data_IF_501413196514
#
_entry.id   IF_501413196514
#
_cell.length_a   1.000
_cell.length_b   1.000
_cell.length_c   1.000
_cell.angle_alpha   90.00
_cell.angle_beta   90.00
_cell.angle_gamma   90.00
#
_symmetry.space_group_name_H-M   'P 1'
#
loop_
_entity.id
_entity.type
_entity.pdbx_description
1 polymer ?
#
# COMPACT_ATOMS: atom_id res chain seq x y z
N UNK A 1 -12.87 11.98 -29.95
CA UNK A 1 -12.79 11.02 -31.09
C UNK A 1 -12.46 11.13 -32.65
N UNK A 2 -11.80 10.35 -32.89
CA UNK A 2 -11.20 10.77 -33.97
C UNK A 2 -11.43 9.80 -35.35
N UNK A 3 -11.61 9.86 -36.62
CA UNK A 3 -12.17 9.14 -37.82
C UNK A 3 -11.33 9.33 -38.47
N UNK A 4 -10.52 8.08 -38.94
CA UNK A 4 -9.81 8.80 -39.25
C UNK A 4 -10.04 7.00 -40.89
N UNK A 5 -9.72 7.98 -42.06
CA UNK A 5 -9.91 7.64 -43.28
C UNK A 5 -8.56 7.11 -43.80
N UNK A 6 -8.40 5.70 -44.60
CA UNK A 6 -7.40 5.44 -45.33
C UNK A 6 -7.66 5.14 -46.65
N UNK A 7 -7.40 5.62 -47.50
CA UNK A 7 -7.28 5.19 -49.11
C UNK A 7 -7.32 4.15 -49.49
N UNK A 8 -8.27 3.56 -50.25
CA UNK A 8 -7.85 1.58 -50.59
C UNK A 8 -6.50 1.35 -51.59
N UNK A 9 -6.38 2.84 -52.17
CA UNK A 9 -5.07 2.31 -53.07
C UNK A 9 -4.17 2.31 -52.39
N UNK A 10 -3.44 2.76 -50.91
CA UNK A 10 -2.96 2.34 -49.92
C UNK A 10 -2.97 1.29 -49.50
N UNK A 11 -4.29 0.50 -49.06
CA UNK A 11 -4.38 -0.64 -48.51
C UNK A 11 -4.13 -1.81 -49.11
N UNK A 12 -4.68 -1.46 -50.63
CA UNK A 12 -4.42 -2.69 -51.75
C UNK A 12 -2.56 -2.72 -52.15
N UNK A 13 -1.81 -1.53 -52.21
CA UNK A 13 -0.34 -1.45 -52.41
C UNK A 13 0.25 -2.19 -51.08
N UNK A 14 -0.05 -2.12 -50.54
CA UNK A 14 0.41 -2.88 -49.16
C UNK A 14 0.36 -4.19 -49.11
N UNK A 15 -1.01 -4.69 -48.83
CA UNK A 15 -1.64 -6.01 -49.54
C UNK A 15 -0.87 -6.72 -50.24
N UNK A 16 -0.81 -6.27 -51.47
CA UNK A 16 -0.09 -6.99 -52.79
C UNK A 16 1.23 -7.03 -52.50
N UNK A 17 2.23 -5.95 -51.66
CA UNK A 17 3.38 -6.44 -51.14
C UNK A 17 3.70 -7.21 -50.41
N UNK A 18 2.81 -7.56 -49.24
CA UNK A 18 2.47 -8.85 -48.20
C UNK A 18 2.16 -10.02 -49.01
N UNK A 19 1.75 -10.39 -49.70
CA UNK A 19 1.53 -10.90 -50.47
C UNK A 19 2.34 -11.61 -51.73
N UNK A 20 3.04 -10.51 -51.99
CA UNK A 20 4.19 -11.19 -52.96
C UNK A 20 5.53 -11.82 -51.94
N UNK A 21 5.53 -10.73 -51.00
CA UNK A 21 6.42 -11.57 -49.38
C UNK A 21 5.56 -13.51 -49.39
N UNK A 22 4.43 -13.58 -48.66
CA UNK A 22 4.47 -14.25 -48.34
C UNK A 22 4.07 -15.84 -49.47
N UNK A 23 4.18 -15.00 -50.58
CA UNK A 23 3.97 -15.93 -51.94
C UNK A 23 5.67 -16.87 -51.88
N UNK A 24 6.66 -15.98 -51.33
CA UNK A 24 8.12 -16.60 -51.34
C UNK A 24 8.11 -17.31 -50.41
N UNK A 25 7.86 -17.45 -49.16
CA UNK A 25 8.33 -17.94 -47.94
C UNK A 25 6.64 -19.09 -47.42
N UNK A 26 5.83 -19.32 -48.34
CA UNK A 26 4.60 -19.61 -47.76
C UNK A 26 5.04 -21.59 -48.53
N UNK A 27 4.61 -22.58 -47.72
CA UNK A 27 4.41 -24.12 -48.33
C UNK A 27 3.51 -24.86 -48.65
N UNK A 28 2.89 -24.26 -50.21
CA UNK A 28 1.51 -25.13 -50.73
C UNK A 28 2.25 -26.41 -51.03
N UNK A 29 0.92 -27.71 -51.23
CA UNK A 29 1.23 -28.71 -51.34
C UNK A 29 0.97 -28.65 -52.87
N UNK A 30 1.91 -29.17 -53.57
CA UNK A 30 1.06 -29.44 -54.93
C UNK A 30 2.38 -27.99 -55.86
N UNK A 31 3.14 -26.93 -55.42
CA UNK A 31 3.90 -26.34 -55.44
C UNK A 31 5.51 -26.23 -54.84
N UNK A 32 6.13 -25.82 -55.96
CA UNK A 32 7.51 -25.76 -55.30
C UNK A 32 8.05 -24.44 -54.66
N UNK A 33 8.63 -24.46 -53.34
CA UNK A 33 8.89 -23.55 -52.14
C UNK A 33 9.15 -22.26 -53.16
N UNK A 34 8.55 -20.85 -52.93
CA UNK A 34 9.12 -19.66 -53.77
C UNK A 34 8.62 -19.64 -54.63
N UNK A 35 7.68 -20.61 -55.27
CA UNK A 35 7.06 -20.22 -56.52
C UNK A 35 5.50 -20.83 -57.04
N UNK A 36 4.86 -20.33 -55.38
CA UNK A 36 3.38 -20.43 -55.04
C UNK A 36 3.05 -19.22 -56.03
N UNK A 37 2.03 -19.39 -57.35
CA UNK A 37 1.31 -18.20 -58.08
C UNK A 37 0.35 -17.16 -57.22
N UNK A 38 0.67 -15.96 -57.15
CA UNK A 38 0.06 -14.90 -56.42
C UNK A 38 -1.60 -15.23 -55.79
N UNK A 39 -2.22 -15.31 -56.90
CA UNK A 39 -3.88 -15.77 -57.38
C UNK A 39 -3.86 -17.12 -55.79
N UNK A 40 -3.59 -18.18 -56.04
CA UNK A 40 -3.47 -19.05 -54.99
C UNK A 40 -2.98 -18.65 -53.41
N UNK A 41 -1.76 -18.03 -53.22
CA UNK A 41 -2.01 -17.29 -52.00
C UNK A 41 -3.21 -16.07 -51.35
N UNK A 42 -3.69 -15.18 -52.68
CA UNK A 42 -4.98 -14.31 -52.21
C UNK A 42 -5.73 -15.29 -51.55
N UNK A 43 -6.41 -16.16 -52.38
CA UNK A 43 -7.43 -17.31 -52.33
C UNK A 43 -7.13 -17.64 -50.76
N UNK A 44 -5.76 -18.26 -50.13
CA UNK A 44 -5.78 -19.10 -49.13
C UNK A 44 -5.23 -17.87 -48.03
N UNK A 45 -4.86 -17.52 -48.12
CA UNK A 45 -4.00 -16.19 -47.24
C UNK A 45 -4.57 -14.76 -47.66
N UNK A 46 -5.33 -14.74 -48.39
CA UNK A 46 -5.90 -12.81 -49.02
C UNK A 46 -6.48 -12.44 -47.63
N UNK A 47 -7.85 -13.04 -47.07
CA UNK A 47 -8.29 -12.20 -45.88
C UNK A 47 -7.79 -12.23 -44.86
N UNK A 48 -6.64 -13.04 -44.25
CA UNK A 48 -5.34 -12.35 -42.95
C UNK A 48 -5.12 -11.71 -43.70
N UNK A 49 -4.06 -11.72 -44.86
CA UNK A 49 -3.40 -10.14 -45.27
C UNK A 49 -4.06 -9.28 -44.96
N UNK A 50 -5.31 -9.11 -45.31
CA UNK A 50 -5.97 -7.91 -45.46
C UNK A 50 -6.29 -7.23 -43.76
N UNK A 51 -6.61 -8.27 -43.36
CA UNK A 51 -6.81 -8.19 -41.62
C UNK A 51 -5.64 -7.73 -41.03
N UNK A 52 -3.86 -8.24 -41.30
CA UNK A 52 -2.98 -7.77 -40.88
C UNK A 52 -2.27 -6.37 -41.55
N UNK A 53 -2.97 -6.12 -42.57
CA UNK A 53 -1.94 -5.14 -43.17
C UNK A 53 -2.75 -3.92 -42.74
N UNK A 54 -4.18 -4.54 -42.60
CA UNK A 54 -5.15 -3.17 -42.32
C UNK A 54 -4.82 -2.93 -40.46
N UNK A 55 -4.83 -3.83 -39.79
CA UNK A 55 -4.45 -3.74 -38.34
C UNK A 55 -3.20 -2.74 -38.63
N UNK A 56 -1.52 -3.24 -38.86
CA UNK A 56 -0.84 -2.33 -39.41
C UNK A 56 -1.02 -0.95 -39.85
N UNK A 57 -1.86 -1.08 -40.71
CA UNK A 57 -1.93 0.82 -41.51
C UNK A 57 -2.80 1.26 -40.35
N UNK A 58 -3.72 0.93 -39.21
CA UNK A 58 -4.65 1.56 -38.22
C UNK A 58 -3.48 2.39 -37.49
N UNK A 59 -2.68 1.35 -37.02
CA UNK A 59 -1.47 1.67 -35.41
C UNK A 59 -0.99 3.27 -36.86
N UNK A 60 -0.33 2.96 -37.60
CA UNK A 60 0.11 3.85 -38.44
C UNK A 60 -0.39 5.25 -38.65
N UNK A 61 -1.91 4.70 -38.96
CA UNK A 61 -2.80 6.24 -39.10
C UNK A 61 -3.27 7.37 -37.60
N UNK A 62 -3.36 6.16 -37.05
CA UNK A 62 -3.44 6.77 -35.83
C UNK A 62 -2.54 7.30 -35.35
N UNK A 63 -0.84 7.08 -35.44
CA UNK A 63 0.17 7.55 -35.00
C UNK A 63 0.67 9.02 -35.76
N UNK A 64 -0.02 9.19 -37.08
CA UNK A 64 0.29 9.73 -37.95
C UNK A 64 -1.04 11.49 -38.06
N UNK A 65 -1.94 10.35 -37.16
CA UNK A 65 -2.93 11.94 -37.53
C UNK A 65 -2.92 12.47 -35.92
N UNK A 66 -2.14 11.84 -35.12
CA UNK A 66 -2.02 12.58 -33.19
C UNK A 66 -0.78 13.77 -33.77
N UNK A 67 0.01 12.89 -34.57
CA UNK A 67 1.03 14.42 -34.53
C UNK A 67 0.73 15.41 -35.33
N UNK A 68 -0.32 15.17 -36.26
CA UNK A 68 -0.76 16.29 -37.46
C UNK A 68 -2.33 17.21 -36.69
N UNK A 69 -2.50 16.31 -35.53
CA UNK A 69 -3.90 17.33 -35.00
C UNK A 69 -2.96 17.80 -33.69
N UNK A 70 -1.87 17.66 -33.27
CA UNK A 70 -1.21 17.73 -32.10
C UNK A 70 -1.99 17.34 -31.02
N UNK A 71 -2.08 16.26 -30.61
CA UNK A 71 -2.85 15.63 -29.71
C UNK A 71 -1.91 14.84 -29.10
N UNK A 72 -2.08 14.77 -27.42
CA UNK A 72 -1.49 14.05 -26.61
C UNK A 72 -2.69 13.05 -25.86
N UNK A 73 -3.02 11.77 -26.41
CA UNK A 73 -3.31 11.11 -25.76
C UNK A 73 -3.25 10.49 -24.69
N UNK A 74 -4.32 10.12 -23.96
CA UNK A 74 -4.13 9.51 -22.13
C UNK A 74 -4.20 7.93 -22.48
N UNK A 75 -3.04 7.44 -22.74
CA UNK A 75 -4.01 6.03 -22.46
C UNK A 75 -3.77 5.08 -24.32
N UNK A 76 -4.29 3.87 -24.21
CA UNK A 76 -4.27 3.16 -25.34
C UNK A 76 -5.73 3.51 -26.21
N UNK A 77 -5.79 3.72 -27.36
CA UNK A 77 -7.35 4.22 -28.24
C UNK A 77 -8.07 3.06 -28.24
N UNK A 78 -9.31 3.45 -27.95
CA UNK A 78 -10.22 1.87 -28.34
C UNK A 78 -10.80 2.23 -29.48
N UNK A 79 -10.55 1.08 -30.66
CA UNK A 79 -11.07 1.31 -31.95
C UNK A 79 -12.46 1.17 -32.34
N UNK A 80 -13.08 1.97 -33.16
CA UNK A 80 -14.54 1.41 -32.71
C UNK A 80 -15.02 1.93 -34.65
N UNK A 81 -16.24 1.29 -35.14
CA UNK A 81 -16.88 1.35 -36.40
C UNK A 81 -15.70 1.23 -37.61
N UNK A 82 -15.26 0.22 -37.37
CA UNK A 82 -13.52 -0.40 -38.51
C UNK A 82 -14.56 -1.10 -39.42
N UNK A 83 -14.16 -0.52 -40.28
CA UNK A 83 -14.45 -1.17 -41.90
C UNK A 83 -13.55 -1.68 -42.75
N UNK A 84 -13.58 -2.56 -43.15
CA UNK A 84 -12.38 -3.40 -43.56
C UNK A 84 -12.39 -4.37 -44.76
N UNK A 85 -13.02 -3.75 -46.24
CA UNK A 85 -13.28 -4.55 -47.50
C UNK A 85 -12.21 -4.54 -48.49
N UNK A 86 -12.12 -5.23 -49.06
CA UNK A 86 -11.51 -5.19 -50.17
C UNK A 86 -11.58 -3.75 -51.33
N UNK A 87 -10.57 -3.40 -52.13
CA UNK A 87 -11.18 -2.03 -52.62
C UNK A 87 -12.31 -0.78 -52.22
N UNK A 88 -12.18 -1.15 -50.94
CA UNK A 88 -12.86 -0.09 -50.22
C UNK A 88 -11.67 1.09 -49.48
N UNK A 89 -12.31 2.16 -49.04
CA UNK A 89 -11.23 3.04 -48.24
C UNK A 89 -11.63 2.35 -47.02
N UNK A 90 -10.26 2.11 -46.17
CA UNK A 90 -10.53 1.29 -44.72
C UNK A 90 -10.49 2.57 -43.81
N UNK A 91 -11.66 2.53 -42.77
CA UNK A 91 -12.17 3.70 -42.17
C UNK A 91 -12.50 3.13 -40.72
N UNK A 92 -12.09 3.87 -39.61
CA UNK A 92 -11.96 3.44 -38.39
C UNK A 92 -12.21 4.51 -37.50
N UNK A 93 -12.84 4.68 -36.35
CA UNK A 93 -13.03 5.55 -35.51
C UNK A 93 -12.31 5.37 -34.13
N UNK A 94 -11.16 6.29 -33.68
CA UNK A 94 -10.41 5.68 -32.36
C UNK A 94 -10.54 6.67 -31.62
N UNK A 95 -11.33 6.31 -30.55
CA UNK A 95 -11.85 6.93 -29.30
C UNK A 95 -10.20 6.64 -28.09
N UNK A 96 -9.92 8.09 -27.40
CA UNK A 96 -9.23 8.09 -26.56
C UNK A 96 -9.35 9.74 -25.97
N UNK A 97 -9.10 9.51 -24.61
CA UNK A 97 -8.63 10.34 -23.83
C UNK A 97 -7.46 11.20 -23.79
N UNK A 98 -7.74 12.21 -23.50
CA UNK A 98 -6.03 13.41 -23.91
C UNK A 98 -5.89 13.66 -22.70
N UNK A 99 -4.29 14.38 -22.33
CA UNK A 99 -4.14 14.87 -21.36
C UNK A 99 -4.71 16.07 -21.08
N UNK A 100 -5.67 16.45 -19.68
CA UNK A 100 -5.72 17.94 -19.63
C UNK A 100 -4.69 18.43 -20.00
N UNK A 101 -5.26 20.17 -19.56
CA UNK A 101 -4.23 21.42 -19.70
C UNK A 101 -4.58 21.67 -18.17
N UNK A 102 -3.56 21.33 -17.28
CA UNK A 102 -3.30 22.24 -16.48
C UNK A 102 -2.77 23.37 -15.86
N UNK A 103 -3.41 23.86 -15.37
CA UNK A 103 -2.80 25.57 -14.90
C UNK A 103 -3.09 24.89 -13.16
N UNK A 104 -1.18 24.97 -12.85
CA UNK A 104 -0.94 24.65 -10.82
C UNK A 104 -1.97 25.61 -10.63
N UNK A 105 -2.13 25.57 -9.61
CA UNK A 105 -2.67 26.53 -8.66
C UNK A 105 -1.87 27.64 -7.92
N UNK A 106 -2.28 28.66 -6.98
CA UNK A 106 -1.58 29.86 -6.53
C UNK A 106 -0.81 29.09 -4.93
N UNK A 107 0.40 28.58 -4.97
CA UNK A 107 1.05 28.04 -4.07
C UNK A 107 1.10 28.40 -2.73
N UNK A 108 0.94 29.95 -2.91
CA UNK A 108 0.37 31.04 -1.38
C UNK A 108 -0.59 30.25 -0.96
N UNK A 109 -1.59 29.98 -1.23
CA UNK A 109 -2.81 29.39 -0.62
C UNK A 109 -2.20 28.36 0.22
N UNK A 110 -1.02 27.67 0.07
CA UNK A 110 -1.12 26.20 0.86
C UNK A 110 -0.69 26.39 2.09
N UNK A 111 -1.01 26.16 3.09
CA UNK A 111 -0.51 25.89 4.53
C UNK A 111 0.37 24.69 4.73
N UNK A 112 1.35 24.75 4.95
CA UNK A 112 1.99 23.68 5.80
C UNK A 112 2.73 23.88 6.77
N UNK A 113 2.03 23.08 7.95
CA UNK A 113 2.39 22.84 9.39
C UNK A 113 3.79 22.20 9.74
N UNK A 114 5.03 22.44 9.66
CA UNK A 114 5.89 21.98 9.86
C UNK A 114 6.81 21.44 11.33
N UNK A 115 6.81 20.09 11.71
CA UNK A 115 7.05 20.16 13.18
C UNK A 115 8.23 20.44 13.28
N UNK A 116 8.54 20.86 14.92
CA UNK A 116 10.04 20.92 15.11
C UNK A 116 9.85 20.69 16.81
N UNK A 117 11.17 19.75 16.65
CA UNK A 117 11.22 19.18 18.15
C UNK A 117 12.99 18.64 18.33
N UNK A 118 13.06 19.13 19.11
CA UNK A 118 14.27 18.69 19.82
C UNK A 118 14.39 17.71 20.75
N UNK A 119 15.82 16.82 20.41
CA UNK A 119 16.29 15.24 21.13
C UNK A 119 16.71 15.99 22.29
N UNK A 120 15.60 15.55 23.36
CA UNK A 120 16.60 15.61 24.79
C UNK A 120 17.06 14.57 25.27
N UNK A 121 17.37 14.79 26.47
CA UNK A 121 18.49 13.29 26.79
C UNK A 121 16.83 12.23 27.58
N UNK A 122 16.40 12.80 28.05
CA UNK A 122 15.16 11.79 27.92
C UNK A 122 14.71 11.06 27.07
N UNK A 123 14.78 11.43 25.88
CA UNK A 123 14.46 10.73 24.63
C UNK A 123 15.46 10.24 23.84
N UNK A 124 16.76 10.18 24.30
CA UNK A 124 18.15 9.71 24.16
C UNK A 124 17.90 8.31 25.39
N UNK A 125 17.42 8.37 26.69
CA UNK A 125 17.64 7.54 27.48
C UNK A 125 16.74 6.48 27.25
N UNK A 126 15.34 6.57 26.31
CA UNK A 126 14.20 6.04 26.38
C UNK A 126 14.57 5.46 24.98
N UNK A 127 15.24 5.68 24.12
CA UNK A 127 15.47 5.34 22.71
C UNK A 127 16.79 3.78 23.26
N UNK A 128 17.48 4.41 24.03
CA UNK A 128 18.67 3.61 24.70
C UNK A 128 17.91 2.05 25.30
N UNK A 129 17.35 2.47 26.14
CA UNK A 129 16.27 1.56 27.10
C UNK A 129 15.04 0.69 25.77
N UNK A 130 15.14 1.36 24.93
CA UNK A 130 14.28 0.72 23.66
C UNK A 130 14.69 -0.44 22.73
N UNK A 131 16.00 0.38 22.35
CA UNK A 131 17.09 -0.30 21.87
C UNK A 131 17.79 -1.93 22.52
N UNK A 132 17.46 -2.01 24.16
CA UNK A 132 17.98 -3.07 25.19
C UNK A 132 17.02 -3.49 25.39
N UNK A 133 15.55 -3.61 24.79
CA UNK A 133 14.25 -4.31 25.10
C UNK A 133 14.64 -5.47 23.93
N UNK A 134 14.72 -4.46 22.59
CA UNK A 134 15.08 -4.98 21.31
C UNK A 134 15.76 -6.49 21.36
N UNK A 135 17.23 -6.01 22.05
CA UNK A 135 18.35 -7.17 22.28
C UNK A 135 17.78 -8.06 23.51
N UNK A 136 17.01 -7.90 24.13
CA UNK A 136 17.00 -8.96 25.58
C UNK A 136 16.97 -10.62 25.51
N UNK A 137 17.45 -10.74 26.43
CA UNK A 137 18.18 -12.19 25.99
C UNK A 137 17.22 -13.26 26.78
N UNK A 138 16.74 -14.60 26.70
CA UNK A 138 15.72 -14.90 27.51
C UNK A 138 16.80 -16.36 28.52
N UNK A 139 16.77 -16.39 29.61
CA UNK A 139 17.50 -17.06 30.39
C UNK A 139 16.58 -17.92 30.87
N UNK A 140 16.55 -19.59 30.83
CA UNK A 140 16.13 -20.58 31.73
C UNK A 140 16.22 -20.21 33.13
N UNK A 141 15.10 -20.50 33.84
CA UNK A 141 14.72 -19.98 35.16
C UNK A 141 13.79 -21.28 35.94
N UNK A 142 14.06 -21.81 37.27
CA UNK A 142 13.41 -22.85 38.16
C UNK A 142 12.45 -22.07 38.78
N UNK A 143 11.77 -21.44 38.25
CA UNK A 143 10.43 -20.57 38.66
C UNK A 143 9.26 -20.50 38.03
N UNK A 144 7.67 -20.06 38.83
CA UNK A 144 6.91 -20.14 38.18
C UNK A 144 6.80 -19.02 37.42
N UNK A 145 5.96 -19.18 35.94
CA UNK A 145 6.36 -18.05 34.97
C UNK A 145 5.57 -16.42 35.38
N UNK A 146 6.12 -15.92 34.91
CA UNK A 146 5.76 -14.28 35.49
C UNK A 146 5.35 -13.56 34.00
N UNK A 147 4.86 -12.16 34.03
CA UNK A 147 4.73 -11.19 33.08
C UNK A 147 5.64 -10.92 32.71
N UNK A 148 5.99 -10.86 31.39
CA UNK A 148 7.17 -10.54 30.58
C UNK A 148 8.51 -11.60 29.90
N UNK A 149 7.91 -13.00 30.98
CA UNK A 149 8.50 -14.14 30.46
C UNK A 149 8.56 -15.40 29.38
N UNK A 150 9.55 -15.71 28.46
CA UNK A 150 9.43 -16.44 27.51
C UNK A 150 9.15 -17.68 27.99
N UNK A 151 7.88 -18.33 27.89
CA UNK A 151 7.34 -20.03 27.82
C UNK A 151 7.51 -20.70 27.22
N UNK A 152 8.71 -21.61 26.60
CA UNK A 152 8.25 -22.73 25.94
C UNK A 152 6.98 -23.82 25.77
N UNK A 153 6.45 -24.27 25.02
CA UNK A 153 5.30 -24.37 25.36
C UNK A 153 4.96 -25.74 24.22
N UNK A 154 4.39 -27.06 24.58
CA UNK A 154 3.45 -27.69 23.77
C UNK A 154 2.10 -27.29 24.00
N UNK A 155 1.60 -27.36 22.76
CA UNK A 155 -0.17 -27.20 22.57
C UNK A 155 -0.97 -27.88 21.63
N UNK A 156 -2.48 -27.93 22.23
CA UNK A 156 -3.40 -28.84 21.27
C UNK A 156 -4.26 -28.10 21.53
N UNK A 157 -5.71 -27.45 20.94
CA UNK A 157 -6.49 -26.53 20.46
C UNK A 157 -7.33 -27.71 20.13
N UNK A 158 -8.59 -28.04 20.71
CA UNK A 158 -9.59 -28.35 20.67
C UNK A 158 -11.37 -27.33 20.70
N UNK A 159 -11.87 -27.37 19.69
CA UNK A 159 -13.58 -26.36 19.58
C UNK A 159 -14.33 -27.52 19.61
N UNK A 160 -15.21 -27.63 20.56
CA UNK A 160 -16.32 -28.67 20.87
C UNK A 160 -16.02 -30.16 20.68
N UNK A 161 -14.30 -30.04 21.15
CA UNK A 161 -14.18 -31.59 21.20
C UNK A 161 -13.34 -32.40 19.77
N UNK A 162 -13.37 -31.34 18.75
CA UNK A 162 -12.77 -31.35 17.78
C UNK A 162 -11.66 -30.71 17.66
N UNK A 163 -10.31 -31.29 17.00
CA UNK A 163 -9.19 -30.24 16.68
C UNK A 163 -9.33 -29.76 15.75
N UNK A 164 -8.67 -28.19 15.36
CA UNK A 164 -8.58 -27.52 14.55
C UNK A 164 -7.38 -27.17 13.89
N UNK A 165 -7.26 -27.20 12.42
CA UNK A 165 -5.82 -26.43 12.03
C UNK A 165 -5.42 -25.11 12.09
N UNK A 166 -4.38 -25.40 12.59
CA UNK A 166 -3.19 -24.26 13.28
C UNK A 166 -3.13 -24.31 14.90
N UNK A 167 -4.62 -25.58 15.74
CA UNK A 167 -4.44 -25.18 17.14
C UNK A 167 -3.49 -26.24 18.00
N UNK A 168 -2.52 -26.70 17.10
CA UNK A 168 -1.32 -27.56 17.47
C UNK A 168 0.12 -26.95 17.21
N UNK A 169 0.89 -26.87 17.90
CA UNK A 169 2.17 -26.37 18.01
C UNK A 169 3.23 -26.88 19.17
N UNK A 170 4.35 -27.70 18.96
CA UNK A 170 5.34 -28.06 20.10
C UNK A 170 6.81 -27.52 19.63
N UNK A 171 6.87 -27.06 20.66
CA UNK A 171 8.09 -26.43 21.57
C UNK A 171 7.63 -24.89 20.93
N UNK A 172 6.87 -24.20 21.24
CA UNK A 172 6.60 -22.68 20.97
C UNK A 172 7.11 -22.40 22.07
N UNK A 173 7.66 -20.80 21.62
CA UNK A 173 7.94 -19.68 22.69
C UNK A 173 7.16 -18.48 22.58
N UNK A 174 6.46 -18.29 23.71
CA UNK A 174 5.61 -17.40 24.06
C UNK A 174 6.04 -16.69 25.09
N UNK A 175 6.42 -14.98 24.63
CA UNK A 175 6.26 -14.22 26.21
C UNK A 175 5.05 -13.65 26.31
N UNK A 176 4.64 -13.56 27.79
CA UNK A 176 3.51 -13.88 28.45
C UNK A 176 3.48 -11.95 28.40
N UNK A 177 2.18 -11.59 28.05
CA UNK A 177 1.90 -9.84 27.89
C UNK A 177 1.70 -9.47 26.89
N UNK A 178 2.61 -10.35 25.31
CA UNK A 178 2.86 -9.59 24.17
C UNK A 178 1.89 -9.38 23.70
N UNK A 179 0.64 -9.93 23.99
CA UNK A 179 -0.71 -9.84 23.34
C UNK A 179 -0.53 -10.60 21.65
N UNK A 180 0.59 -11.58 21.79
CA UNK A 180 0.95 -12.18 20.46
C UNK A 180 -0.43 -13.55 19.98
N UNK A 181 -1.30 -13.77 21.29
CA UNK A 181 -1.63 -14.84 21.33
C UNK A 181 -3.54 -14.16 21.69
N UNK A 182 -4.57 -15.38 21.60
CA UNK A 182 -5.68 -14.73 21.77
C UNK A 182 -5.92 -14.17 23.21
N UNK A 183 -6.77 -13.70 23.62
CA UNK A 183 -6.95 -13.11 25.00
C UNK A 183 -7.26 -14.12 25.84
N UNK A 184 -6.87 -14.36 26.96
CA UNK A 184 -6.99 -15.37 28.39
C UNK A 184 -5.70 -16.45 27.96
N UNK A 185 -4.85 -16.36 27.02
CA UNK A 185 -4.41 -17.88 26.79
C UNK A 185 -2.79 -17.43 27.67
N UNK A 186 -2.28 -16.35 27.04
CA UNK A 186 -1.27 -15.72 27.83
C UNK A 186 -1.29 -15.25 29.31
N UNK A 187 -2.41 -15.29 29.56
CA UNK A 187 -2.62 -15.23 31.24
C UNK A 187 -2.68 -16.32 31.93
N UNK A 188 -3.45 -17.23 31.06
CA UNK A 188 -3.83 -18.43 31.60
C UNK A 188 -2.00 -19.70 31.97
N UNK A 189 -1.03 -19.13 31.30
CA UNK A 189 0.57 -19.27 30.99
C UNK A 189 0.75 -18.78 32.25
N UNK A 190 0.85 -17.49 32.89
CA UNK A 190 0.93 -16.95 34.38
C UNK A 190 0.80 -17.88 35.29
N UNK A 191 1.84 -18.28 36.25
CA UNK A 191 1.90 -18.70 37.23
C UNK A 191 2.58 -20.38 37.19
N UNK A 192 2.39 -21.10 35.59
CA UNK A 192 3.11 -22.89 35.65
C UNK A 192 4.39 -22.12 35.79
N UNK A 193 4.66 -23.71 35.76
CA UNK A 193 6.34 -23.82 35.81
C UNK A 193 6.83 -25.08 35.10
N UNK A 194 8.19 -25.37 34.76
CA UNK A 194 8.22 -26.08 33.69
C UNK A 194 7.97 -27.31 34.31
N UNK A 195 7.45 -28.58 33.37
CA UNK A 195 6.78 -29.73 33.79
C UNK A 195 5.12 -29.87 33.88
N UNK A 196 4.77 -28.49 33.83
CA UNK A 196 3.26 -28.36 33.72
C UNK A 196 2.47 -28.73 33.08
N UNK A 197 1.37 -29.46 33.43
CA UNK A 197 0.20 -29.50 32.57
C UNK A 197 -1.05 -29.16 32.43
N UNK A 198 -1.38 -28.18 31.90
CA UNK A 198 -3.04 -27.84 32.34
C UNK A 198 -4.03 -27.71 30.70
N UNK A 199 -4.75 -27.25 31.44
CA UNK A 199 -5.87 -27.23 30.25
C UNK A 199 -6.69 -25.99 30.15
N UNK A 200 -7.08 -24.72 29.46
CA UNK A 200 -7.31 -23.59 29.07
C UNK A 200 -8.52 -22.90 28.66
N UNK A 201 -9.26 -23.16 29.09
CA UNK A 201 -10.22 -22.68 28.35
C UNK A 201 -10.30 -21.25 27.72
N UNK A 202 -10.34 -20.57 26.57
CA UNK A 202 -10.18 -19.47 25.87
C UNK A 202 -11.49 -19.09 25.02
N UNK A 203 -11.51 -17.89 24.64
CA UNK A 203 -12.60 -18.10 23.48
C UNK A 203 -12.02 -16.66 22.55
N UNK A 204 -12.10 -17.30 21.53
CA UNK A 204 -11.77 -16.65 20.39
C UNK A 204 -12.33 -15.24 20.00
N UNK A 205 -11.74 -14.22 19.86
CA UNK A 205 -12.24 -12.63 19.49
C UNK A 205 -13.57 -13.31 18.07
N UNK A 206 -14.73 -12.04 18.04
CA UNK A 206 -15.51 -12.38 17.31
C UNK A 206 -14.79 -11.73 15.81
N UNK A 207 -14.10 -10.72 15.54
CA UNK A 207 -13.50 -10.40 14.44
C UNK A 207 -12.23 -11.12 14.35
N UNK A 208 -11.93 -12.77 14.86
CA UNK A 208 -10.78 -13.51 14.05
C UNK A 208 -10.79 -14.11 13.06
N UNK A 209 -9.77 -13.86 12.57
CA UNK A 209 -9.47 -14.09 10.82
C UNK A 209 -10.21 -15.47 10.10
N UNK A 210 -10.40 -16.70 10.99
CA UNK A 210 -10.87 -17.67 10.72
C UNK A 210 -12.50 -17.49 11.29
N UNK A 211 -13.04 -17.43 10.17
CA UNK A 211 -15.11 -17.16 10.42
C UNK A 211 -15.13 -18.79 11.29
N UNK A 212 -15.12 -19.45 10.83
CA UNK A 212 -14.96 -20.82 11.60
C UNK A 212 -15.01 -20.80 13.02
N UNK A 213 -13.93 -20.11 13.32
CA UNK A 213 -13.50 -20.05 14.90
C UNK A 213 -14.07 -18.80 15.52
N UNK A 214 -14.35 -17.80 15.07
CA UNK A 214 -14.96 -16.61 15.53
C UNK A 214 -15.80 -16.86 16.71
N UNK A 215 -15.74 -16.01 17.38
CA UNK A 215 -16.69 -16.06 18.51
C UNK A 215 -16.38 -17.17 19.67
N UNK A 216 -15.87 -18.25 19.14
CA UNK A 216 -15.91 -19.71 19.87
C UNK A 216 -15.27 -20.37 20.80
N UNK A 217 -15.19 -20.72 21.99
CA UNK A 217 -14.93 -21.36 22.87
C UNK A 217 -13.87 -22.60 22.55
N UNK A 218 -12.17 -22.51 22.94
CA UNK A 218 -11.69 -23.40 22.84
C UNK A 218 -11.17 -24.39 23.93
N UNK A 219 -10.65 -25.45 23.98
CA UNK A 219 -10.20 -25.61 24.98
C UNK A 219 -8.34 -26.12 24.38
N UNK A 220 -7.49 -25.36 25.11
CA UNK A 220 -6.17 -25.90 25.05
C UNK A 220 -5.28 -26.53 25.82
N UNK A 221 -4.86 -27.65 25.81
CA UNK A 221 -4.39 -28.34 26.53
C UNK A 221 -2.92 -28.30 26.13
N UNK A 222 -2.13 -27.40 27.59
CA UNK A 222 -0.67 -27.25 27.44
C UNK A 222 0.16 -27.29 28.17
N UNK A 223 1.80 -27.97 27.96
CA UNK A 223 2.42 -28.82 28.66
C UNK A 223 3.82 -27.93 28.33
N UNK A 224 3.88 -27.16 29.48
CA UNK A 224 5.16 -26.16 29.94
C UNK A 224 6.66 -27.00 29.46
N UNK A 225 7.17 -26.44 28.34
CA UNK A 225 8.62 -27.25 28.81
C UNK A 225 9.85 -26.47 29.86
N UNK A 226 9.67 -25.14 29.57
CA UNK A 226 10.85 -24.75 30.11
C UNK A 226 10.19 -23.12 30.34
N UNK A 227 10.63 -22.21 31.13
CA UNK A 227 10.29 -21.02 31.76
C UNK A 227 11.37 -19.86 31.91
N UNK A 228 11.79 -19.32 30.71
CA UNK A 228 13.20 -18.30 30.97
C UNK A 228 12.56 -16.81 30.91
N UNK A 229 13.30 -16.25 31.73
CA UNK A 229 12.88 -14.77 32.48
C UNK A 229 13.81 -13.61 31.09
N UNK A 230 13.00 -12.71 31.12
CA UNK A 230 13.98 -11.98 30.22
C UNK A 230 15.02 -11.00 30.75
N UNK A 231 15.97 -10.60 30.62
CA UNK A 231 16.99 -10.05 30.75
C UNK A 231 17.73 -8.97 29.96
N UNK A 232 17.02 -7.84 30.23
CA UNK A 232 18.13 -6.84 29.31
C UNK A 232 19.82 -6.95 29.27
N UNK A 233 20.15 -6.48 28.22
CA UNK A 233 21.52 -6.73 28.00
C UNK A 233 22.51 -5.75 28.88
N UNK A 234 23.36 -5.90 29.17
CA UNK A 234 24.78 -4.79 30.15
C UNK A 234 24.37 -3.83 28.78
N UNK A 235 24.74 -2.19 29.00
CA UNK A 235 24.72 -1.10 28.06
C UNK A 235 26.30 -1.24 27.87
N UNK A 236 27.23 -2.06 27.74
CA UNK A 236 28.70 -2.33 27.41
C UNK A 236 29.45 -2.19 26.13
N UNK A 237 30.47 -2.65 26.12
CA UNK A 237 31.17 -2.69 24.65
C UNK A 237 30.77 -3.94 23.85
N UNK A 238 29.96 -4.56 24.43
CA UNK A 238 29.36 -6.02 23.23
C UNK A 238 28.13 -5.57 23.02
N UNK A 239 27.61 -4.58 23.89
CA UNK A 239 26.31 -3.94 23.18
C UNK A 239 26.52 -3.12 22.00
N UNK A 240 27.09 -2.13 22.04
CA UNK A 240 27.72 -1.02 21.10
C UNK A 240 27.75 -1.20 19.76
N UNK A 241 28.81 -2.68 19.64
CA UNK A 241 29.05 -3.19 18.74
C UNK A 241 28.10 -4.19 17.56
N UNK A 242 26.79 -4.46 18.46
CA UNK A 242 25.54 -4.82 17.89
C UNK A 242 24.59 -3.94 17.20
N UNK A 243 25.26 -2.70 17.00
CA UNK A 243 24.69 -1.44 16.68
C UNK A 243 25.66 -0.69 15.82
N UNK A 244 26.78 -1.10 15.52
CA UNK A 244 27.71 -1.19 14.29
C UNK A 244 28.52 0.26 14.99
N UNK A 245 28.95 0.65 16.48
CA UNK A 245 29.87 1.02 17.46
C UNK A 245 31.14 0.42 17.97
N UNK A 246 32.26 -0.14 17.11
CA UNK A 246 33.47 -1.09 16.77
C UNK A 246 34.37 -0.85 18.38
N UNK A 247 34.59 0.82 18.72
CA UNK A 247 35.50 1.21 19.74
C UNK A 247 34.46 2.59 20.03
N UNK A 248 34.36 2.51 21.47
CA UNK A 248 34.11 3.53 22.32
C UNK A 248 33.55 3.58 23.70
N UNK A 249 33.16 4.06 24.36
CA UNK A 249 32.08 4.78 25.81
C UNK A 249 30.61 4.52 25.37
N UNK A 250 30.19 4.69 26.67
CA UNK A 250 28.29 5.18 26.12
C UNK A 250 28.38 6.38 25.85
N UNK A 251 29.65 7.10 25.86
CA UNK A 251 28.58 8.66 25.58
C UNK A 251 29.14 8.52 23.85
N UNK A 252 30.11 7.74 23.24
CA UNK A 252 30.31 7.31 21.87
C UNK A 252 28.95 6.99 20.82
N UNK A 253 28.44 5.73 22.29
CA UNK A 253 27.21 5.37 21.78
C UNK A 253 26.09 6.81 21.39
N UNK A 254 26.01 7.01 22.76
CA UNK A 254 24.95 8.15 22.85
C UNK A 254 24.96 8.74 21.52
N UNK A 255 26.30 9.29 21.44
CA UNK A 255 26.49 10.39 19.98
C UNK A 255 25.99 9.69 18.79
N UNK A 256 26.04 8.72 18.56
CA UNK A 256 25.96 7.57 17.55
C UNK A 256 24.16 7.14 17.28
N UNK A 257 23.53 7.03 18.77
CA UNK A 257 22.10 6.73 18.60
C UNK A 257 22.25 8.34 18.48
N UNK A 258 21.63 9.52 18.95
CA UNK A 258 21.26 10.50 18.70
C UNK A 258 21.40 11.37 17.44
N UNK A 259 22.49 10.82 16.72
CA UNK A 259 22.79 10.80 14.94
C UNK A 259 21.68 10.43 14.55
N UNK A 260 21.81 8.91 14.54
CA UNK A 260 20.29 8.41 14.16
C UNK A 260 19.58 8.61 14.54
N UNK A 261 18.47 8.99 15.70
CA UNK A 261 17.11 10.42 15.94
C UNK A 261 17.28 11.17 15.33
N UNK A 262 18.26 12.05 14.85
CA UNK A 262 18.03 13.51 14.26
C UNK A 262 18.08 13.23 12.82
N UNK A 263 18.54 12.09 12.20
CA UNK A 263 18.46 11.73 10.69
C UNK A 263 16.86 11.10 10.79
N UNK A 264 16.28 9.95 11.56
CA UNK A 264 14.99 9.44 11.24
C UNK A 264 13.56 10.86 11.94
N UNK A 265 14.08 11.78 12.65
CA UNK A 265 13.32 12.80 12.72
C UNK A 265 13.58 14.01 11.67
N UNK A 266 14.88 14.66 10.90
CA UNK A 266 14.15 14.90 9.69
C UNK A 266 13.64 14.41 8.70
N UNK A 267 13.65 12.81 8.35
CA UNK A 267 12.89 12.33 7.48
C UNK A 267 11.41 12.41 7.62
N UNK A 268 11.12 11.98 9.02
CA UNK A 268 9.43 12.39 9.13
C UNK A 268 9.56 13.79 9.17
N UNK A 269 10.35 14.73 9.23
CA UNK A 269 9.61 16.38 9.31
C UNK A 269 9.37 16.31 7.35
N UNK A 270 10.29 15.91 7.41
CA UNK A 270 10.59 16.03 5.71
C UNK A 270 9.25 15.25 4.80
N UNK A 271 8.78 13.89 4.97
CA UNK A 271 7.99 12.91 4.90
C UNK A 271 6.36 13.96 5.04
N UNK A 272 6.41 14.65 6.02
CA UNK A 272 5.26 15.12 6.77
C UNK A 272 4.92 16.46 5.60
N UNK A 273 5.65 17.35 5.60
CA UNK A 273 6.05 18.79 4.73
C UNK A 273 5.23 18.25 3.65
N UNK A 274 6.04 16.98 2.93
CA UNK A 274 6.09 16.49 1.44
C UNK A 274 4.45 16.53 1.42
N UNK A 275 4.24 15.81 2.25
CA UNK A 275 1.99 15.21 2.29
C UNK A 275 1.39 16.16 2.23
N UNK A 276 1.77 17.10 3.03
CA UNK A 276 1.40 18.99 3.46
C UNK A 276 0.81 19.43 1.80
N UNK A 277 1.81 19.31 1.90
CA UNK A 277 2.15 19.91 -0.19
C UNK A 277 1.51 19.32 -0.80
N UNK A 278 1.29 17.97 -1.03
CA UNK A 278 0.67 17.39 -1.88
C UNK A 278 -0.35 17.33 -1.81
N UNK A 279 -1.10 17.15 -0.82
CA UNK A 279 -2.19 17.26 -0.63
C UNK A 279 -2.69 18.95 -1.18
N UNK A 280 -2.42 19.93 -0.61
CA UNK A 280 -2.33 21.11 -0.71
C UNK A 280 -1.95 21.48 -2.84
N UNK A 281 -1.47 20.49 -3.24
CA UNK A 281 -1.80 20.88 -4.55
C UNK A 281 -2.91 20.05 -5.51
N UNK A 282 -3.53 18.74 -4.46
CA UNK A 282 -4.78 18.33 -5.10
C UNK A 282 -5.71 19.44 -4.69
N UNK A 283 -6.35 19.76 -3.62
CA UNK A 283 -6.97 20.86 -3.19
C UNK A 283 -7.26 22.14 -4.03
N UNK A 284 -5.89 22.47 -4.48
CA UNK A 284 -5.56 23.93 -5.15
C UNK A 284 -5.80 23.66 -6.40
N UNK A 285 -5.72 22.66 -6.99
CA UNK A 285 -6.03 22.62 -8.80
C UNK A 285 -7.02 21.32 -8.61
N UNK A 286 -8.08 21.86 -9.59
CA UNK A 286 -9.08 21.10 -9.98
C UNK A 286 -8.57 20.34 -11.73
N UNK A 287 -8.40 19.13 -11.81
CA UNK A 287 -8.06 18.57 -12.91
C UNK A 287 -9.50 17.31 -13.03
N UNK A 288 -9.70 16.55 -14.18
CA UNK A 288 -10.20 15.83 -14.86
C UNK A 288 -9.18 14.57 -15.04
N UNK A 289 -9.00 13.92 -13.73
CA UNK A 289 -8.69 12.35 -14.61
C UNK A 289 -8.24 12.11 -14.97
N UNK A 290 -7.71 11.65 -16.80
CA UNK A 290 -8.16 10.11 -17.79
C UNK A 290 -8.42 9.03 -16.77
N UNK A 291 -9.12 8.18 -17.47
CA UNK A 291 -9.94 6.85 -16.69
C UNK A 291 -8.90 5.93 -17.22
N UNK A 292 -8.49 6.13 -18.21
CA UNK A 292 -7.25 5.37 -19.11
C UNK A 292 -5.62 5.57 -17.83
N UNK A 293 -5.49 6.12 -17.47
CA UNK A 293 -3.90 6.68 -16.66
C UNK A 293 -4.35 5.81 -15.21
N UNK A 294 -5.48 6.28 -14.86
CA UNK A 294 -6.63 5.84 -13.45
C UNK A 294 -6.35 3.83 -13.58
N UNK A 295 -6.89 3.55 -14.64
CA UNK A 295 -6.81 2.24 -14.99
C UNK A 295 -5.49 1.36 -15.27
N UNK A 296 -4.19 2.45 -15.85
CA UNK A 296 -2.93 1.61 -15.91
C UNK A 296 -2.38 1.84 -14.36
N UNK A 297 -2.58 2.59 -13.47
CA UNK A 297 -2.20 2.24 -12.40
C UNK A 297 -2.58 1.60 -11.51
N UNK A 298 -3.83 1.29 -11.31
CA UNK A 298 -4.61 0.10 -10.92
C UNK A 298 -3.73 -1.34 -11.43
N UNK A 299 -3.35 -1.61 -12.57
CA UNK A 299 -2.95 -2.44 -12.79
C UNK A 299 -1.15 -2.14 -12.08
N UNK A 300 -0.67 -1.48 -12.16
CA UNK A 300 0.83 -1.14 -11.39
C UNK A 300 0.40 -1.87 -9.78
N UNK A 301 -0.46 -1.18 -9.26
CA UNK A 301 -0.40 -1.20 -7.67
C UNK A 301 -0.66 -2.91 -7.72
N UNK A 302 -1.83 -3.50 -8.27
CA UNK A 302 -1.87 -4.97 -8.05
C UNK A 302 -0.73 -5.67 -8.40
N UNK A 303 -0.09 -5.47 -9.31
CA UNK A 303 0.95 -6.27 -9.54
C UNK A 303 2.31 -5.71 -8.42
N UNK A 304 2.45 -4.60 -7.76
CA UNK A 304 3.14 -4.55 -6.86
C UNK A 304 2.94 -5.32 -5.59
N UNK A 305 1.58 -5.26 -5.22
CA UNK A 305 0.85 -5.76 -4.20
C UNK A 305 1.25 -7.58 -4.57
N UNK A 306 1.00 -7.77 -5.13
CA UNK A 306 1.31 -9.37 -5.68
C UNK A 306 2.53 -9.71 -5.46
N UNK A 307 3.93 -8.74 -6.04
CA UNK A 307 5.28 -8.97 -6.22
C UNK A 307 5.33 -8.87 -4.33
N UNK A 308 5.43 -7.79 -3.44
CA UNK A 308 5.30 -7.79 -2.31
C UNK A 308 4.44 -8.93 -1.42
N UNK A 309 3.52 -9.41 -1.56
CA UNK A 309 3.24 -11.08 -0.37
C UNK A 309 2.63 -12.32 -1.52
N UNK A 310 3.05 -12.05 -2.48
CA UNK A 310 2.73 -13.64 -3.60
C UNK A 310 3.88 -14.55 -3.41
N UNK A 311 4.78 -14.23 -2.28
CA UNK A 311 5.36 -15.43 -1.67
C UNK A 311 6.04 -16.67 -2.64
N UNK A 312 5.96 -16.30 -4.09
CA UNK A 312 5.89 -17.46 -4.49
C UNK A 312 4.92 -18.47 -5.49
N UNK A 313 3.89 -18.23 -4.96
CA UNK A 313 2.46 -18.87 -5.90
C UNK A 313 2.37 -17.36 -6.42
N UNK A 314 1.85 -18.16 -7.97
CA UNK A 314 1.60 -17.05 -9.29
C UNK A 314 0.07 -17.11 -9.06
N UNK A 315 -0.17 -15.75 -8.15
CA UNK A 315 -1.18 -15.09 -7.41
C UNK A 315 -1.67 -14.13 -8.95
N UNK A 316 -3.02 -14.26 -9.24
CA UNK A 316 -3.70 -13.33 -10.75
C UNK A 316 -3.63 -11.90 -9.99
N UNK A 317 -2.83 -10.96 -10.17
CA UNK A 317 -2.85 -9.88 -10.25
C UNK A 317 -4.51 -8.98 -10.32
N UNK A 318 -5.18 -9.69 -11.40
CA UNK A 318 -6.44 -9.14 -11.76
C UNK A 318 -7.57 -10.46 -10.82
N UNK A 319 -7.31 -11.02 -10.20
CA UNK A 319 -7.77 -11.06 -8.99
C UNK A 319 -8.09 -10.15 -7.71
N UNK A 320 -7.76 -9.55 -7.39
CA UNK A 320 -7.86 -7.79 -6.58
C UNK A 320 -8.79 -7.20 -7.74
N UNK A 321 -9.70 -6.86 -6.61
CA UNK A 321 -10.79 -5.78 -6.72
C UNK A 321 -10.25 -4.18 -7.00
N UNK A 322 -10.75 -3.61 -8.32
CA UNK A 322 -10.31 -2.50 -8.57
C UNK A 322 -10.68 -1.29 -7.61
N UNK A 323 -11.64 -1.20 -6.73
CA UNK A 323 -12.22 -0.43 -5.85
C UNK A 323 -11.28 -0.81 -4.71
N UNK A 324 -10.29 -1.37 -4.45
CA UNK A 324 -9.35 -1.09 -3.11
C UNK A 324 -8.35 -0.34 -3.50
N UNK A 325 -7.84 -0.31 -5.02
CA UNK A 325 -7.06 0.94 -5.38
C UNK A 325 -7.57 1.69 -5.99
N UNK A 326 -8.65 2.33 -6.13
CA UNK A 326 -9.34 3.61 -7.15
C UNK A 326 -8.58 4.70 -6.67
N UNK A 327 -9.05 5.30 -5.54
CA UNK A 327 -8.86 6.65 -4.91
C UNK A 327 -7.45 6.56 -4.59
N UNK A 328 -6.86 5.78 -4.64
CA UNK A 328 -5.72 5.99 -4.36
C UNK A 328 -4.76 5.94 -6.00
N UNK A 329 -5.18 5.34 -6.70
CA UNK A 329 -4.86 5.56 -7.63
C UNK A 329 -5.04 6.73 -8.75
N UNK A 330 -6.25 7.44 -8.41
CA UNK A 330 -7.17 8.67 -8.99
C UNK A 330 -5.56 10.02 -8.38
N UNK A 331 -5.75 9.69 -7.03
CA UNK A 331 -4.49 11.08 -6.49
C UNK A 331 -3.41 10.40 -7.03
N UNK A 332 -2.66 9.30 -7.75
CA UNK A 332 -1.64 9.33 -7.26
C UNK A 332 -1.52 9.76 -9.23
N UNK A 333 -2.42 9.42 -9.87
CA UNK A 333 -2.41 10.11 -11.31
C UNK A 333 -2.56 11.87 -11.30
N UNK A 334 -3.24 11.99 -10.55
CA UNK A 334 -3.90 13.38 -10.33
C UNK A 334 -2.09 14.24 -9.85
N UNK A 335 -1.40 13.47 -8.63
CA UNK A 335 -0.51 14.06 -8.29
C UNK A 335 0.76 14.32 -9.70
N UNK A 336 0.87 13.37 -10.27
CA UNK A 336 2.00 13.22 -11.33
C UNK A 336 1.43 14.00 -12.44
N UNK A 337 0.12 14.07 -12.58
CA UNK A 337 0.31 15.24 -13.84
C UNK A 337 0.31 16.74 -13.15
N UNK A 338 0.33 17.00 -12.13
CA UNK A 338 0.26 18.41 -11.40
C UNK A 338 1.81 18.45 -11.65
N UNK A 339 2.30 17.43 -10.74
CA UNK A 339 3.93 17.77 -10.92
C UNK A 339 4.48 17.58 -12.54
N UNK A 340 4.08 17.10 -13.40
CA UNK A 340 4.75 16.93 -14.47
C UNK A 340 4.23 18.80 -15.00
N UNK A 341 3.50 19.35 -14.81
CA UNK A 341 2.83 20.34 -15.71
C UNK A 341 3.92 21.55 -14.58
N UNK A 342 3.77 21.63 -13.27
CA UNK A 342 5.11 22.51 -12.46
C UNK A 342 5.86 22.29 -13.14
N UNK A 343 6.78 21.19 -13.45
CA UNK A 343 8.40 20.98 -14.45
C UNK A 343 7.83 21.57 -15.19
N UNK A 344 7.45 21.50 -16.24
CA UNK A 344 7.11 22.11 -17.32
C UNK A 344 7.19 23.41 -17.55
N UNK A 345 6.22 24.38 -16.55
CA UNK A 345 5.64 25.16 -16.22
C UNK A 345 7.47 26.35 -15.87
N UNK A 346 7.33 26.00 -15.32
CA UNK A 346 8.92 26.45 -14.23
C UNK A 346 10.36 25.99 -15.30
N UNK A 347 9.99 25.31 -16.30
CA UNK A 347 11.11 24.89 -16.87
C UNK A 347 12.35 23.92 -16.66
N UNK A 348 11.97 23.64 -15.28
CA UNK A 348 12.96 22.37 -14.60
C UNK A 348 13.61 21.14 -14.57
N UNK A 349 14.85 21.23 -14.45
CA UNK A 349 16.06 20.23 -14.92
C UNK A 349 16.24 19.18 -13.75
N UNK A 350 16.32 18.51 -14.00
CA UNK A 350 17.09 17.37 -12.31
C UNK A 350 18.32 18.06 -12.12
N UNK A 351 18.75 17.78 -11.36
CA UNK A 351 20.09 18.49 -10.75
C UNK A 351 20.76 16.97 -10.43
N UNK A 352 22.15 16.98 -11.66
CA UNK A 352 22.92 15.81 -11.08
C UNK A 352 23.49 15.75 -10.48
N UNK A 353 23.96 16.41 -9.82
CA UNK A 353 24.80 16.82 -8.31
C UNK A 353 24.43 15.76 -7.25
N UNK A 354 22.55 16.32 -6.85
CA UNK A 354 21.61 16.07 -5.97
C UNK A 354 21.30 14.65 -6.36
N UNK A 355 21.18 13.82 -7.70
CA UNK A 355 21.10 12.59 -8.02
C UNK A 355 22.46 12.00 -7.25
N UNK A 356 23.09 12.24 -7.76
CA UNK A 356 24.37 11.19 -7.25
C UNK A 356 24.56 11.38 -5.85
N UNK A 357 24.56 12.73 -5.14
CA UNK A 357 23.86 12.48 -3.68
C UNK A 357 23.34 12.34 -2.86
N UNK A 358 22.24 11.83 -3.61
CA UNK A 358 20.67 10.71 -3.19
C UNK A 358 21.64 9.37 -3.48
N UNK A 359 22.14 9.15 -4.45
CA UNK A 359 22.37 7.67 -4.88
C UNK A 359 23.78 7.11 -3.92
N UNK A 360 24.63 8.55 -3.37
CA UNK A 360 25.48 8.20 -2.49
C UNK A 360 25.41 7.83 -0.86
N UNK A 361 23.93 8.44 -0.43
CA UNK A 361 22.92 8.64 0.57
C UNK A 361 22.61 6.95 0.68
N UNK A 362 21.40 6.44 -0.30
CA UNK A 362 21.29 4.90 -0.37
C UNK A 362 22.08 4.13 -0.27
N UNK A 363 23.14 4.19 -1.20
CA UNK A 363 24.48 3.40 -1.14
C UNK A 363 25.02 3.56 0.14
N UNK A 364 25.04 4.37 1.33
CA UNK A 364 25.54 4.34 2.65
C UNK A 364 25.32 3.20 3.73
N UNK A 365 24.36 3.02 3.31
CA UNK A 365 23.72 1.97 4.37
C UNK A 365 23.78 0.71 4.06
N UNK A 366 24.73 0.57 3.03
CA UNK A 366 25.04 -1.23 2.22
C UNK A 366 26.82 -1.32 2.59
N UNK A 367 27.31 -2.38 2.62
CA UNK A 367 28.16 -3.08 3.22
C UNK A 367 29.38 -2.57 1.69
N UNK A 368 29.12 -2.53 0.62
CA UNK A 368 29.94 -2.34 -0.36
C UNK A 368 29.11 -0.83 -1.17
N UNK A 369 29.48 0.35 -1.06
CA UNK A 369 28.49 1.51 -1.27
C UNK A 369 28.90 2.31 -2.63
N UNK A 370 30.73 1.69 -3.13
CA UNK A 370 30.80 1.89 -4.64
C UNK A 370 30.26 1.25 -5.49
N UNK A 371 30.00 -0.13 -4.93
CA UNK A 371 29.29 -1.32 -6.30
C UNK A 371 27.80 -0.94 -6.73
N UNK A 372 27.40 -0.33 -5.43
CA UNK A 372 25.47 0.00 -5.49
C UNK A 372 25.73 1.49 -6.35
N UNK A 373 26.78 2.18 -6.29
CA UNK A 373 26.38 3.59 -6.52
C UNK A 373 26.79 3.18 -8.39
N UNK A 374 27.86 2.22 -8.82
CA UNK A 374 28.06 1.77 -10.10
C UNK A 374 26.98 1.19 -11.10
N UNK A 375 26.22 0.36 -9.88
CA UNK A 375 24.97 -0.06 -10.41
C UNK A 375 23.76 0.53 -10.80
N UNK A 376 23.41 1.65 -9.89
CA UNK A 376 22.76 2.68 -10.25
C UNK A 376 22.68 3.32 -11.82
N UNK A 377 24.03 3.72 -12.06
CA UNK A 377 24.42 4.54 -12.94
C UNK A 377 24.58 3.44 -14.53
N UNK A 378 24.82 2.24 -14.25
CA UNK A 378 24.44 0.93 -15.21
C UNK A 378 23.26 0.89 -15.50
N UNK A 379 21.94 1.37 -14.82
CA UNK A 379 20.87 0.79 -14.93
C UNK A 379 20.04 2.08 -15.44
N UNK A 380 19.66 1.94 -16.40
CA UNK A 380 18.58 3.39 -16.97
C UNK A 380 17.81 3.43 -15.95
N UNK A 381 16.82 2.31 -15.94
CA UNK A 381 15.91 1.92 -15.23
C UNK A 381 15.79 2.71 -13.41
N UNK A 382 16.44 2.43 -12.91
CA UNK A 382 16.64 2.55 -11.49
C UNK A 382 17.42 3.87 -11.41
N UNK A 383 18.32 4.38 -12.57
CA UNK A 383 18.75 5.77 -12.20
C UNK A 383 17.13 6.97 -13.02
N UNK A 384 16.37 6.24 -13.47
CA UNK A 384 15.50 7.29 -13.71
C UNK A 384 14.57 7.18 -12.44
N UNK A 385 14.26 6.33 -11.57
CA UNK A 385 13.52 6.40 -10.13
C UNK A 385 14.50 7.43 -9.40
N UNK A 386 15.34 7.59 -9.61
CA UNK A 386 16.45 8.23 -8.61
C UNK A 386 16.02 9.51 -9.24
N UNK A 387 16.12 10.08 -10.31
CA UNK A 387 16.10 11.58 -10.98
C UNK A 387 14.42 11.26 -10.71
N UNK A 388 13.38 10.83 -10.57
CA UNK A 388 11.97 11.39 -10.51
C UNK A 388 12.34 11.87 -9.29
N UNK A 389 12.92 10.73 -7.99
CA UNK A 389 12.63 11.19 -6.53
C UNK A 389 13.31 12.59 -6.21
N UNK A 390 14.35 13.15 -7.12
CA UNK A 390 14.97 14.12 -6.76
C UNK A 390 14.22 15.57 -7.43
N UNK A 391 13.71 14.88 -8.63
CA UNK A 391 12.69 16.20 -9.04
C UNK A 391 11.17 16.39 -8.30
N UNK A 392 10.90 15.49 -7.68
CA UNK A 392 9.65 15.76 -6.84
C UNK A 392 10.36 16.91 -5.57
N UNK A 393 11.47 16.13 -5.13
CA UNK A 393 11.85 16.46 -3.86
C UNK A 393 12.18 18.26 -4.71
N UNK A 394 12.75 18.52 -5.82
CA UNK A 394 13.00 19.94 -6.09
C UNK A 394 11.94 20.90 -6.56
N UNK A 395 10.62 19.94 -6.89
CA UNK A 395 9.36 20.33 -7.06
C UNK A 395 8.40 21.00 -5.74
N UNK A 396 8.61 20.13 -4.78
CA UNK A 396 8.51 20.46 -3.12
C UNK A 396 9.39 21.41 -3.04
N UNK A 397 10.41 21.57 -2.69
CA UNK A 397 11.49 22.95 -2.40
C UNK A 397 10.99 24.34 -3.24
N UNK A 398 10.76 24.16 -4.46
CA UNK A 398 10.05 25.50 -5.21
C UNK A 398 8.62 25.56 -4.57
N UNK A 399 7.52 24.86 -4.31
CA UNK A 399 6.73 25.47 -3.57
C UNK A 399 6.77 25.36 -2.20
N UNK A 400 7.55 25.01 -1.50
CA UNK A 400 7.65 25.28 0.31
C UNK A 400 8.27 26.90 0.26
N UNK A 401 9.12 27.37 -0.79
CA UNK A 401 9.33 28.56 -1.09
C UNK A 401 8.32 29.65 -0.90
N UNK A 402 7.14 29.32 -1.24
CA UNK A 402 5.91 30.20 -2.07
C UNK A 402 4.95 30.04 -0.49
N UNK A 403 5.02 28.55 0.05
CA UNK A 403 3.68 28.54 0.81
C UNK A 403 3.66 29.16 1.95
N UNK A 404 2.41 29.22 2.70
CA UNK A 404 2.68 29.59 4.15
C UNK A 404 3.03 28.32 4.96
N UNK A 405 4.39 28.63 5.56
CA UNK A 405 5.08 27.49 6.51
C UNK A 405 4.40 28.48 7.96
N UNK A 406 4.11 27.78 8.90
CA UNK A 406 4.38 27.50 10.29
C UNK A 406 4.81 26.33 11.03
N UNK A 407 5.96 27.06 12.26
CA UNK A 407 6.47 25.90 12.66
C UNK A 407 5.72 25.75 14.18
N UNK A 408 5.42 24.07 14.45
CA UNK A 408 4.75 23.84 15.37
C UNK A 408 5.79 23.28 16.49
N UNK A 409 5.88 23.25 17.73
CA UNK A 409 6.49 22.68 18.38
C UNK A 409 6.15 22.03 19.01
N UNK A 410 6.66 20.37 19.03
CA UNK A 410 6.19 19.25 19.58
C UNK A 410 7.60 18.26 20.02
N UNK A 411 6.75 16.94 20.89
CA UNK A 411 7.59 16.46 21.42
C UNK A 411 8.41 15.29 20.23
N UNK A 412 9.71 15.15 20.58
CA UNK A 412 10.41 14.13 19.03
C UNK A 412 9.30 13.07 19.22
N UNK A 413 8.64 12.09 20.11
CA UNK A 413 7.93 10.86 19.93
C UNK A 413 6.62 10.93 18.42
N UNK A 414 6.33 12.42 18.94
CA UNK A 414 4.98 12.62 18.30
C UNK A 414 5.22 13.33 16.60
N UNK A 415 6.59 13.95 16.60
CA UNK A 415 7.15 14.22 15.52
C UNK A 415 7.29 12.85 14.64
N UNK A 416 7.80 11.83 14.78
CA UNK A 416 8.68 10.73 14.15
C UNK A 416 7.38 9.73 13.84
N UNK A 417 5.79 9.96 14.79
CA UNK A 417 4.80 9.33 13.77
C UNK A 417 4.42 9.54 12.92
N UNK A 418 4.22 8.49 11.83
CA UNK A 418 3.35 8.65 10.16
C UNK A 418 2.57 9.03 11.03
N UNK A 419 2.15 10.05 9.19
CA UNK A 419 1.14 11.24 9.11
C UNK A 419 -0.60 9.89 9.37
N UNK A 420 -0.34 9.20 9.00
CA UNK A 420 -1.60 8.41 9.05
C UNK A 420 -2.33 8.26 10.37
N UNK A 421 -1.25 7.48 11.40
CA UNK A 421 -1.27 7.34 12.36
C UNK A 421 -1.33 8.79 13.36
N UNK A 422 -0.99 9.71 13.08
CA UNK A 422 -0.97 11.10 13.81
C UNK A 422 -2.80 11.68 13.25
N UNK A 423 -3.09 11.28 12.15
CA UNK A 423 -4.47 11.46 11.93
C UNK A 423 -5.54 10.87 12.99
N UNK A 424 -5.35 9.42 13.08
CA UNK A 424 -5.92 8.45 13.50
C UNK A 424 -6.30 9.34 15.00
N UNK A 425 -5.07 9.24 15.81
CA UNK A 425 -4.66 9.56 17.10
C UNK A 425 -5.42 11.30 17.32
N UNK A 426 -5.65 12.27 16.78
CA UNK A 426 -6.40 13.51 16.32
C UNK A 426 -7.91 13.06 16.73
N UNK A 427 -8.48 12.04 15.54
CA UNK A 427 -9.70 11.81 15.36
C UNK A 427 -10.55 10.78 16.78
N UNK A 428 -9.43 10.61 17.48
CA UNK A 428 -9.74 9.62 18.53
C UNK A 428 -9.25 10.52 20.32
N UNK A 429 -8.68 11.61 19.75
CA UNK A 429 -8.60 12.63 21.07
C UNK A 429 -9.76 13.48 20.19
N UNK A 430 -9.96 13.98 19.69
CA UNK A 430 -11.33 14.40 19.43
C UNK A 430 -12.32 13.95 19.92
N UNK A 431 -13.13 12.47 19.66
CA UNK A 431 -14.21 11.89 20.03
C UNK A 431 -14.03 11.97 21.75
N UNK A 432 -12.83 11.27 22.19
CA UNK A 432 -12.70 11.62 24.00
C UNK A 432 -13.02 12.54 24.44
N UNK A 433 -12.67 14.24 23.47
CA UNK A 433 -13.25 15.36 24.17
C UNK A 433 -14.55 15.62 23.95
N UNK A 434 -15.28 15.35 23.13
CA UNK A 434 -16.65 15.08 23.11
C UNK A 434 -17.51 14.18 23.80
N UNK A 435 -16.68 13.17 24.14
CA UNK A 435 -17.30 12.10 25.18
C UNK A 435 -17.40 13.04 26.71
N UNK A 436 -16.29 13.79 27.38
CA UNK A 436 -16.38 14.39 28.33
C UNK A 436 -16.98 15.77 28.43
N UNK A 437 -17.05 16.17 27.36
CA UNK A 437 -18.34 17.21 26.98
C UNK A 437 -19.44 17.16 27.21
N UNK A 438 -20.02 16.32 26.74
CA UNK A 438 -21.48 15.78 27.55
C UNK A 438 -21.97 14.82 28.93
N UNK A 439 -20.87 14.93 29.79
CA UNK A 439 -21.26 14.28 31.04
C UNK A 439 -21.42 16.12 32.09
N UNK A 440 -20.86 17.16 32.01
CA UNK A 440 -20.89 18.57 32.67
C UNK A 440 -22.24 19.04 32.67
N UNK A 441 -23.42 18.57 31.71
CA UNK A 441 -24.56 19.47 31.22
C UNK A 441 -25.98 18.97 31.68
N UNK A 442 -25.66 17.58 32.26
CA UNK A 442 -26.86 16.85 32.88
C UNK A 442 -27.21 16.68 34.49
N UNK A 443 -26.81 17.77 35.16
CA UNK A 443 -26.69 17.80 36.39
C UNK A 443 -27.00 18.93 37.10
N UNK A 444 -27.99 19.30 36.76
CA UNK A 444 -29.02 20.80 37.37
C UNK A 444 -30.47 20.35 37.12
N UNK A 445 -31.16 19.48 37.34
CA UNK A 445 -32.42 19.38 37.79
C UNK A 445 -33.20 18.28 38.33
N UNK A 446 -32.80 18.25 39.98
CA UNK A 446 -33.79 17.26 40.47
C UNK A 446 -34.40 17.76 41.44
N UNK A 447 -35.68 19.06 40.96
CA UNK A 447 -36.51 19.19 42.65
C UNK A 447 -37.15 17.78 42.91
N UNK A 448 -36.45 17.51 44.57
CA UNK A 448 -37.48 17.19 45.27
C UNK A 448 -38.85 17.33 45.54
N UNK A 449 -39.90 15.99 45.33
CA UNK A 449 -41.18 16.04 45.85
C UNK A 449 -41.59 15.03 46.39
N UNK A 450 -41.89 15.22 47.58
CA UNK A 450 -42.45 14.04 49.05
C UNK A 450 -43.57 13.10 48.11
N UNK A 451 -42.96 11.86 49.04
CA UNK A 451 -44.34 11.19 49.42
C UNK A 451 -45.69 11.04 49.08
N UNK A 452 -46.54 10.42 48.69
CA UNK A 452 -47.68 9.76 49.19
C UNK A 452 -48.55 8.24 48.84
N UNK A 453 -48.57 7.12 49.34
CA UNK A 453 -49.31 6.18 49.34
C UNK A 453 -50.71 6.12 48.00
N UNK A 454 -51.02 5.11 47.23
CA UNK A 454 -51.51 4.01 47.60
C UNK A 454 -52.02 3.04 46.50
N UNK A 455 -51.94 1.99 46.87
CA UNK A 455 -52.78 0.62 46.35
C UNK A 455 -54.20 0.96 44.94
N UNK A 456 -53.74 -0.42 44.65
CA UNK A 456 -54.84 -1.08 44.18
C UNK A 456 -54.02 -1.52 42.71
N UNK A 457 -54.13 -2.76 42.63
CA UNK A 457 -54.49 -3.92 41.43
C UNK A 457 -55.94 -4.29 41.39
N UNK A 458 -56.15 -5.02 39.90
CA UNK A 458 -55.99 -6.17 39.70
C UNK A 458 -55.50 -6.43 37.91
N UNK A 459 -54.80 -7.53 37.44
CA UNK A 459 -55.33 -7.98 36.57
C UNK A 459 -56.57 -8.76 36.05
N UNK A 460 -57.00 -9.48 35.39
CA UNK A 460 -56.16 -10.21 34.08
C UNK A 460 -57.10 -10.03 33.11
N UNK A 461 -56.74 -11.56 32.20
CA UNK A 461 -57.27 -11.92 31.11
C UNK A 461 -56.76 -11.36 29.62
N UNK A 462 -56.02 -12.59 28.86
CA UNK A 462 -56.17 -13.42 28.38
C UNK A 462 -57.23 -13.99 27.00
N UNK A 463 -57.11 -13.60 25.86
CA UNK A 463 -57.68 -14.76 24.94
C UNK A 463 -57.28 -14.73 23.30
N UNK A 464 -56.30 -15.57 22.95
CA UNK A 464 -57.37 -16.87 22.48
C UNK A 464 -57.94 -16.15 20.71
N UNK A 465 -56.88 -16.30 19.76
CA UNK A 465 -57.35 -17.42 18.78
C UNK A 465 -56.68 -16.96 16.91
N UNK A 466 -55.77 -17.90 16.54
CA UNK A 466 -56.45 -18.94 15.80
C UNK A 466 -56.11 -18.96 13.98
N UNK A 467 -55.19 -19.22 13.78
CA UNK A 467 -55.57 -20.09 12.32
C UNK A 467 -55.34 -19.56 11.12
N UNK A 468 -54.31 -19.51 10.44
CA UNK A 468 -54.38 -21.05 9.61
C UNK A 468 -53.97 -21.05 8.46
N UNK A 469 -53.29 -22.02 7.53
CA UNK A 469 -53.03 -22.41 6.04
C UNK A 469 -52.37 -21.98 5.45
N UNK A 470 -50.77 -22.37 4.89
CA UNK A 470 -50.56 -23.42 4.16
C UNK A 470 -49.89 -23.04 2.24
N UNK A 471 -49.15 -23.25 2.41
CA UNK A 471 -48.49 -24.15 0.81
C UNK A 471 -48.46 -23.03 -0.12
N UNK A 472 -47.66 -23.31 -1.29
CA UNK A 472 -46.94 -24.52 -1.86
C UNK A 472 -45.99 -23.66 -2.80
N UNK A 473 -45.10 -24.72 -2.92
CA UNK A 473 -44.53 -24.97 -4.63
C UNK A 473 -44.18 -23.80 -5.09
N UNK A 474 -42.76 -23.73 -5.88
CA UNK A 474 -42.07 -24.53 -6.84
C UNK A 474 -40.53 -24.06 -6.25
#
# INVERSE_FOLDING_TARGET
KMCIVVPSAEVDSKVDDKLKQTAGQVRIKGFRPGKVPLREVKRRFGVGILQEVSSEMMQQSFAEAIQQETVNPAGTPTIEDVVIEAGKDLTFTALFEVFPDIEPGDFSTIQVVRPVADISESDLDSMVERLREQRKEFVTVDRAAAVEDQVNIDYSGSVDGEDFEGGQADGSDIVIGSGSMIPGFEEGLTGLSAGDETALDVTFPEDYQKEELAGKQAVFKIKVNKVEESQLPEVDQSFFKEFGVEEGDLEAFRVEVRANMEKELKAAVDNKVKSQIMDGLVDSTEISVPKALVNDEIDRMRQDMVRQFGGGQQFDASMLPAELFEDQSIRRVQLGLIVNAIVEKNNMVVDADRVREKIEEIASSYEQPEQLVNYYYSNEEQLKQVQSLVMEEQVVESILSEAEVTDQEMPYEEAIKPPEQAEQAEDEAAQAGEADATTEDDIEDAVIVDETADDDSPAPEADEDDSDIAQSKE
#
